data_IF_862041332877
#
_entry.id   IF_862041332877
#
_cell.length_a   1.000
_cell.length_b   1.000
_cell.length_c   1.000
_cell.angle_alpha   90.00
_cell.angle_beta   90.00
_cell.angle_gamma   90.00
#
_symmetry.space_group_name_H-M   'P 1'
#
loop_
_entity.id
_entity.type
_entity.pdbx_description
1 polymer ?
#
# COMPACT_ATOMS: atom_id res chain seq x y z
N UNK A 1 7.97 9.23 2.56
CA UNK A 1 6.98 8.93 3.39
C UNK A 1 6.04 8.06 2.89
N UNK A 2 5.00 8.12 1.91
CA UNK A 2 4.43 6.93 1.16
C UNK A 2 5.11 5.78 0.74
N UNK A 3 6.23 6.11 0.03
CA UNK A 3 6.86 4.84 -0.31
C UNK A 3 8.04 4.31 0.68
N UNK A 4 8.07 5.03 2.20
CA UNK A 4 8.74 4.24 3.20
C UNK A 4 7.59 3.73 3.94
N UNK A 5 6.60 3.77 3.94
CA UNK A 5 5.24 3.09 4.71
C UNK A 5 5.16 1.62 3.73
N UNK A 6 5.57 1.66 2.37
CA UNK A 6 5.08 0.33 1.60
C UNK A 6 6.40 -0.36 1.85
N UNK A 7 7.30 0.61 1.85
CA UNK A 7 8.29 -0.72 2.19
C UNK A 7 8.57 -1.55 3.15
N UNK A 8 8.31 -0.62 4.36
CA UNK A 8 8.00 -1.24 5.81
C UNK A 8 6.94 -1.93 5.54
N UNK A 9 5.78 -2.24 5.26
CA UNK A 9 5.15 -2.86 5.22
C UNK A 9 5.40 -4.14 4.08
N UNK A 10 6.03 -3.94 3.11
CA UNK A 10 7.16 -5.22 2.57
C UNK A 10 7.65 -5.75 3.37
N UNK A 11 9.09 -5.06 4.18
CA UNK A 11 9.52 -5.71 4.83
C UNK A 11 9.15 -6.19 6.25
N UNK A 12 8.17 -6.04 6.67
CA UNK A 12 7.42 -6.67 7.69
C UNK A 12 7.13 -8.16 7.90
N UNK A 13 6.13 -8.22 6.59
CA UNK A 13 5.93 -9.42 5.59
C UNK A 13 7.15 -10.67 5.25
N UNK A 14 8.14 -9.77 4.98
CA UNK A 14 9.26 -10.42 4.53
C UNK A 14 10.20 -10.99 5.43
N UNK A 15 9.96 -10.23 6.97
CA UNK A 15 10.25 -10.89 8.13
C UNK A 15 9.88 -12.18 8.28
N UNK A 16 8.90 -12.22 7.99
CA UNK A 16 8.09 -13.32 8.82
C UNK A 16 7.91 -14.41 8.03
N UNK A 17 8.61 -14.57 6.74
CA UNK A 17 8.46 -15.52 5.66
C UNK A 17 9.88 -15.96 5.63
N UNK A 18 9.77 -17.54 4.91
CA UNK A 18 11.13 -18.17 4.76
C UNK A 18 11.67 -17.43 3.52
N UNK A 19 10.50 -17.06 2.45
CA UNK A 19 11.25 -16.87 0.90
C UNK A 19 10.28 -16.04 0.58
N UNK A 20 10.09 -15.23 -0.34
CA UNK A 20 8.93 -14.26 -0.88
C UNK A 20 9.13 -14.69 -2.60
N UNK A 21 7.32 -15.30 -2.48
CA UNK A 21 6.92 -16.21 -4.34
C UNK A 21 6.32 -14.82 -4.73
N UNK A 22 6.80 -15.06 -6.11
CA UNK A 22 5.95 -14.55 -6.94
C UNK A 22 4.44 -13.82 -6.55
N UNK A 23 2.96 -15.02 -6.28
CA UNK A 23 2.11 -14.68 -5.64
C UNK A 23 1.79 -13.57 -4.12
N UNK A 24 2.89 -13.41 -3.42
CA UNK A 24 3.31 -12.69 -2.06
C UNK A 24 3.64 -11.52 -2.87
N UNK A 25 4.43 -11.21 -3.84
CA UNK A 25 4.63 -9.90 -4.10
C UNK A 25 3.30 -9.71 -4.92
N UNK A 26 2.56 -9.97 -5.64
CA UNK A 26 0.99 -9.65 -6.24
C UNK A 26 0.43 -9.24 -5.18
N UNK A 27 0.15 -10.25 -4.52
CA UNK A 27 -0.74 -9.28 -2.80
C UNK A 27 -0.32 -8.21 -2.64
N UNK A 28 1.21 -7.99 -2.07
CA UNK A 28 1.71 -6.31 -1.76
C UNK A 28 1.00 -5.21 -3.04
N UNK A 29 0.98 -5.58 -4.30
CA UNK A 29 0.73 -4.63 -4.73
C UNK A 29 -0.79 -4.42 -5.17
N UNK A 30 -1.17 -5.34 -4.45
CA UNK A 30 -2.83 -5.50 -4.62
C UNK A 30 -3.42 -4.67 -2.98
N UNK A 31 -2.54 -4.01 -1.97
CA UNK A 31 -2.72 -3.17 -1.30
C UNK A 31 -2.83 -1.44 -1.63
N UNK A 32 -3.70 -1.15 -0.88
CA UNK A 32 -3.66 0.30 -1.15
C UNK A 32 -3.59 1.26 -0.38
N UNK A 33 -2.57 2.28 -0.50
CA UNK A 33 -2.94 3.04 -0.12
C UNK A 33 -3.50 4.39 -0.10
N UNK A 34 -3.35 5.17 1.18
CA UNK A 34 -4.60 6.53 0.93
C UNK A 34 -3.50 7.54 1.30
N UNK A 35 -3.77 8.43 0.58
CA UNK A 35 -3.64 10.19 0.95
C UNK A 35 -4.22 11.14 0.78
N UNK A 36 -4.37 11.93 1.95
CA UNK A 36 -5.30 12.95 1.75
C UNK A 36 -4.61 14.33 1.63
N UNK A 37 -4.88 14.86 0.69
CA UNK A 37 -4.04 16.50 0.16
C UNK A 37 -5.24 17.74 0.18
N UNK A 38 -4.93 18.43 0.79
CA UNK A 38 -5.49 19.49 0.65
C UNK A 38 -4.63 21.06 -0.47
N UNK A 39 -5.55 21.17 -1.55
CA UNK A 39 -5.52 22.03 -2.74
C UNK A 39 -6.33 22.64 -2.77
N UNK A 40 -6.29 24.21 -3.23
CA UNK A 40 -7.03 24.97 -3.08
C UNK A 40 -8.82 24.90 -2.31
N UNK A 41 -8.54 24.89 -1.06
CA UNK A 41 -9.53 24.90 -0.15
C UNK A 41 -10.05 23.62 -0.54
N UNK A 42 -10.06 22.40 -1.46
CA UNK A 42 -10.04 20.98 -1.62
C UNK A 42 -9.78 19.89 -0.55
N UNK A 43 -10.20 19.15 0.01
CA UNK A 43 -9.95 17.68 0.43
C UNK A 43 -10.26 16.80 -0.63
N UNK A 44 -8.80 16.35 -1.10
CA UNK A 44 -8.87 15.11 -2.38
C UNK A 44 -8.07 13.86 -1.57
N UNK A 45 -8.87 12.72 -1.70
CA UNK A 45 -8.67 11.60 -1.27
C UNK A 45 -7.50 11.22 -2.64
N UNK A 46 -6.47 10.74 -2.54
CA UNK A 46 -5.94 10.03 -2.96
C UNK A 46 -5.66 8.52 -2.81
N UNK A 47 -5.92 8.25 -3.79
CA UNK A 47 -5.38 6.41 -3.82
C UNK A 47 -4.09 6.09 -4.46
N UNK A 48 -3.56 5.19 -3.78
CA UNK A 48 -1.98 4.96 -4.45
C UNK A 48 -2.15 3.21 -4.04
N UNK A 49 -1.08 2.76 -5.36
CA UNK A 49 -0.94 1.18 -5.09
C UNK A 49 1.03 1.12 -5.61
N UNK A 50 1.27 -0.01 -5.22
CA UNK A 50 1.89 -0.61 -5.59
C UNK A 50 2.61 -1.07 -6.95
N UNK A 51 3.46 -0.20 -7.72
CA UNK A 51 3.38 -0.90 -9.39
C UNK A 51 4.20 -2.61 -9.64
N UNK A 52 3.48 -3.06 -10.07
CA UNK A 52 3.70 -4.35 -10.45
C UNK A 52 4.76 -4.82 -11.88
N UNK A 53 5.16 -3.67 -11.85
CA UNK A 53 5.82 -3.66 -13.21
C UNK A 53 7.59 -3.46 -12.99
N UNK A 54 7.26 -2.76 -12.26
CA UNK A 54 8.68 -2.11 -11.99
C UNK A 54 9.56 -3.12 -11.05
N UNK A 55 10.98 -2.98 -11.58
CA UNK A 55 12.02 -3.30 -10.50
C UNK A 55 11.72 -2.92 -9.08
N UNK A 56 11.28 -1.71 -9.04
CA UNK A 56 11.74 -0.83 -8.03
C UNK A 56 10.11 -0.67 -7.43
N UNK A 57 9.71 -0.59 -6.31
CA UNK A 57 8.85 -0.61 -5.85
C UNK A 57 8.20 1.30 -5.71
N UNK A 58 7.69 1.23 -6.75
CA UNK A 58 6.93 3.15 -6.54
C UNK A 58 5.83 3.05 -6.45
N UNK A 59 5.10 3.83 -5.76
CA UNK A 59 3.89 3.97 -5.22
C UNK A 59 3.07 4.86 -6.80
N UNK A 60 2.92 4.14 -7.50
CA UNK A 60 1.71 5.02 -8.66
C UNK A 60 0.66 5.13 -8.08
N UNK A 61 -0.22 6.46 -8.46
CA UNK A 61 -1.31 6.96 -8.55
C UNK A 61 -2.23 5.92 -9.30
N UNK A 62 -3.69 5.48 -8.32
CA UNK A 62 -4.66 4.63 -9.17
C UNK A 62 -5.78 5.42 -9.81
N UNK A 63 -5.78 6.34 -8.62
CA UNK A 63 -7.27 7.21 -8.80
C UNK A 63 -7.48 8.29 -7.86
N UNK A 64 -8.03 9.82 -7.55
CA UNK A 64 -8.46 10.62 -7.10
C UNK A 64 -9.84 10.66 -7.05
N UNK A 65 -10.42 11.14 -6.16
CA UNK A 65 -11.57 11.47 -5.32
C UNK A 65 -11.20 12.98 -5.46
N UNK A 66 -11.85 13.67 -6.35
CA UNK A 66 -11.77 15.44 -5.54
C UNK A 66 -12.70 15.33 -5.24
N UNK A 67 -12.93 15.67 -3.62
CA UNK A 67 -14.14 16.13 -3.01
C UNK A 67 -14.14 17.66 -3.17
N UNK A 68 -14.87 18.87 -3.75
CA UNK A 68 -14.95 19.93 -3.76
C UNK A 68 -15.53 20.44 -2.45
N UNK A 69 -14.86 20.72 -1.24
CA UNK A 69 -15.56 21.28 -0.37
C UNK A 69 -15.60 22.47 -0.46
N UNK A 70 -16.68 23.36 -0.89
CA UNK A 70 -16.88 24.62 -0.59
C UNK A 70 -17.21 25.30 0.92
N UNK A 71 -15.99 25.83 1.66
CA UNK A 71 -15.71 26.12 2.49
C UNK A 71 -17.34 27.25 3.13
N UNK A 72 -18.25 27.49 2.64
CA UNK A 72 -19.13 28.44 2.32
C UNK A 72 -20.84 27.82 2.93
N UNK A 73 -20.95 26.16 2.83
CA UNK A 73 -21.78 25.77 3.04
C UNK A 73 -22.03 24.19 3.90
N UNK A 74 -22.62 24.56 5.13
CA UNK A 74 -22.15 23.43 6.51
C UNK A 74 -23.03 22.09 6.01
N UNK A 75 -24.19 22.71 5.30
CA UNK A 75 -24.88 21.06 4.97
C UNK A 75 -24.53 20.29 3.48
N UNK A 76 -23.22 21.24 2.86
CA UNK A 76 -22.85 20.53 1.91
C UNK A 76 -21.26 19.76 2.24
N UNK A 77 -20.70 20.27 3.36
CA UNK A 77 -19.58 19.93 3.87
C UNK A 77 -19.95 18.54 4.65
N UNK A 78 -20.84 17.87 5.10
CA UNK A 78 -21.02 17.10 5.65
C UNK A 78 -21.50 15.83 5.26
N UNK A 79 -22.15 15.98 4.20
CA UNK A 79 -22.24 15.03 3.46
C UNK A 79 -20.89 14.95 2.25
N UNK A 80 -20.16 15.28 1.52
CA UNK A 80 -19.16 15.33 1.00
C UNK A 80 -17.88 14.92 2.04
N UNK A 81 -17.97 15.18 3.03
CA UNK A 81 -16.81 14.53 4.35
C UNK A 81 -17.03 12.70 4.55
N UNK A 82 -18.76 12.76 4.85
CA UNK A 82 -19.07 11.18 5.10
C UNK A 82 -18.82 10.50 3.41
N UNK A 83 -18.81 10.42 2.45
CA UNK A 83 -18.15 9.97 1.35
C UNK A 83 -16.93 9.92 1.44
N UNK A 84 -15.64 10.69 1.70
CA UNK A 84 -14.68 10.22 1.95
C UNK A 84 -14.42 9.12 3.01
N UNK A 85 -15.40 9.02 4.02
CA UNK A 85 -15.39 8.11 5.21
C UNK A 85 -15.61 6.98 4.46
N UNK A 86 -16.80 6.68 4.02
CA UNK A 86 -17.29 5.82 3.11
C UNK A 86 -16.57 5.17 1.97
N UNK A 87 -15.33 5.84 1.66
CA UNK A 87 -14.57 5.34 0.39
C UNK A 87 -13.42 5.19 1.30
N UNK A 88 -12.57 5.48 2.46
CA UNK A 88 -11.67 5.20 3.36
C UNK A 88 -12.27 3.60 3.99
N UNK A 89 -13.12 3.42 4.35
CA UNK A 89 -14.04 2.21 4.87
C UNK A 89 -14.01 1.07 4.02
N UNK A 90 -14.19 1.46 2.80
CA UNK A 90 -14.45 0.79 1.79
C UNK A 90 -12.72 0.20 1.19
N UNK A 91 -12.13 1.02 1.48
CA UNK A 91 -10.46 0.46 1.36
C UNK A 91 -9.73 -0.05 2.37
N UNK A 92 -10.26 0.16 3.59
CA UNK A 92 -9.86 -0.45 4.65
C UNK A 92 -10.36 -2.05 4.69
N UNK A 93 -11.53 -1.98 4.04
CA UNK A 93 -12.35 -3.55 3.91
C UNK A 93 -11.28 -4.20 2.81
N UNK A 94 -11.02 -3.99 1.75
CA UNK A 94 -10.38 -4.25 0.66
C UNK A 94 -8.80 -4.62 1.01
N UNK A 95 -8.67 -3.96 1.70
CA UNK A 95 -6.66 -4.18 2.67
C UNK A 95 -7.00 -5.52 3.34
N UNK A 96 -7.91 -5.56 4.31
CA UNK A 96 -8.25 -6.38 5.57
C UNK A 96 -8.47 -7.76 4.74
N UNK A 97 -8.75 -7.53 3.75
CA UNK A 97 -8.89 -9.26 2.98
C UNK A 97 -7.81 -9.17 1.75
N UNK A 98 -6.66 -8.25 1.63
CA UNK A 98 -5.60 -8.82 1.53
C UNK A 98 -4.58 -9.37 2.47
N UNK A 99 -4.52 -8.23 3.28
CA UNK A 99 -4.33 -9.15 4.86
C UNK A 99 -3.94 -10.48 4.66
N UNK A 100 -5.41 -10.66 5.07
CA UNK A 100 -5.57 -12.56 5.49
C UNK A 100 -5.10 -13.42 4.04
N UNK A 101 -5.16 -12.03 2.75
CA UNK A 101 -4.47 -13.81 1.85
C UNK A 101 -2.78 -14.09 1.66
N UNK A 102 -2.47 -12.57 2.34
CA UNK A 102 -1.03 -12.75 2.74
C UNK A 102 -0.58 -13.37 3.79
N UNK A 103 -1.52 -13.24 4.76
CA UNK A 103 -1.25 -14.43 5.73
C UNK A 103 -0.98 -15.85 5.83
N UNK A 104 -2.00 -15.91 5.06
CA UNK A 104 -2.32 -17.33 4.37
C UNK A 104 -1.16 -18.01 4.18
N UNK A 105 -0.77 -17.14 2.84
CA UNK A 105 0.36 -17.51 1.63
C UNK A 105 1.54 -17.73 2.96
N UNK A 106 1.78 -16.44 3.60
CA UNK A 106 3.09 -16.53 4.49
C UNK A 106 3.12 -18.34 5.37
N UNK A 107 1.81 -18.57 6.11
CA UNK A 107 1.62 -19.88 6.95
C UNK A 107 1.75 -21.05 6.65
N UNK A 108 1.45 -21.08 5.05
CA UNK A 108 1.66 -22.30 3.76
C UNK A 108 3.32 -22.06 3.61
N UNK A 109 4.04 -21.05 3.37
CA UNK A 109 5.55 -21.07 3.20
C UNK A 109 6.27 -21.41 4.01
N UNK A 110 5.73 -21.15 5.90
CA UNK A 110 6.79 -21.31 6.44
C UNK A 110 6.32 -22.84 7.13
N UNK A 111 5.38 -23.55 6.66
CA UNK A 111 5.68 -24.97 6.44
C UNK A 111 5.57 -26.02 5.99
N UNK A 112 5.99 -25.75 4.45
CA UNK A 112 6.28 -25.94 3.75
C UNK A 112 8.12 -25.68 3.93
N UNK A 113 8.85 -27.46 4.19
CA UNK A 113 10.22 -27.75 4.49
C UNK A 113 10.41 -27.33 2.99
N UNK A 114 12.18 -27.24 2.63
CA UNK A 114 12.68 -26.71 1.71
C UNK A 114 13.78 -26.36 1.75
N UNK A 115 14.58 -27.25 1.50
CA UNK A 115 16.10 -26.95 0.47
C UNK A 115 16.33 -25.42 0.00
N UNK A 116 17.28 -25.37 0.16
CA UNK A 116 18.23 -23.95 -0.59
C UNK A 116 17.60 -23.17 -1.18
N UNK A 117 16.95 -22.02 -0.40
CA UNK A 117 16.09 -20.59 -0.84
C UNK A 117 17.16 -19.58 -0.64
N UNK A 118 16.93 -18.55 -1.68
CA UNK A 118 17.50 -17.23 -1.23
C UNK A 118 16.85 -16.96 -0.29
N UNK A 119 18.06 -16.24 0.52
CA UNK A 119 17.35 -15.47 1.91
C UNK A 119 16.97 -14.71 2.17
N UNK A 120 15.51 -14.33 3.16
CA UNK A 120 14.79 -12.73 2.89
C UNK A 120 15.91 -11.60 2.62
N UNK A 121 17.20 -11.69 3.61
CA UNK A 121 17.93 -10.59 3.43
C UNK A 121 18.43 -10.31 2.17
N UNK A 122 18.83 -11.05 1.29
CA UNK A 122 19.13 -11.43 -0.10
C UNK A 122 18.13 -10.05 -0.64
N UNK A 123 16.69 -10.56 -0.89
CA UNK A 123 15.89 -9.95 -1.35
C UNK A 123 15.56 -8.56 -0.96
N UNK A 124 15.38 -8.21 0.46
CA UNK A 124 15.32 -6.86 1.11
C UNK A 124 16.57 -5.76 0.42
N UNK A 125 17.61 -6.65 0.47
CA UNK A 125 18.87 -5.57 0.40
C UNK A 125 18.42 -5.04 -1.09
N UNK A 126 18.21 -5.80 -1.81
CA UNK A 126 17.65 -5.85 -3.30
C UNK A 126 16.79 -4.73 -3.50
N UNK A 127 15.76 -5.32 -2.84
CA UNK A 127 14.75 -4.18 -3.41
C UNK A 127 14.90 -3.08 -2.29
N UNK A 128 14.99 -2.93 -1.05
CA UNK A 128 15.61 -1.51 -0.88
C UNK A 128 16.53 -0.31 -1.42
N UNK A 129 17.65 -1.27 -1.76
CA UNK A 129 18.51 -0.41 -2.39
C UNK A 129 18.34 -0.11 -3.82
N UNK A 130 17.28 -0.71 -4.29
CA UNK A 130 16.69 -0.37 -5.66
C UNK A 130 15.52 0.59 -5.45
N UNK A 131 15.19 1.02 -4.33
CA UNK A 131 13.96 1.58 -4.07
C UNK A 131 14.31 3.54 -4.20
N UNK A 132 13.99 4.28 -4.81
CA UNK A 132 14.74 5.62 -4.59
C UNK A 132 13.90 6.08 -3.39
N UNK A 133 14.72 7.02 -2.47
CA UNK A 133 14.11 7.57 -1.41
C UNK A 133 13.28 8.97 -2.02
N UNK A 134 12.09 9.14 -1.00
CA UNK A 134 11.36 10.06 -0.73
C UNK A 134 12.64 11.54 -0.93
N UNK A 135 12.24 12.45 -1.52
CA UNK A 135 13.81 13.69 -1.47
C UNK A 135 12.98 14.31 -0.56
N UNK A 136 14.27 14.59 0.50
CA UNK A 136 14.04 15.55 1.55
C UNK A 136 14.04 16.80 1.25
N UNK A 137 12.73 17.71 1.28
CA UNK A 137 12.96 18.98 1.13
C UNK A 137 13.84 20.02 2.22
#
# INVERSE_FOLDING_TARGET
MLNDAANSFILYWAKKCKKITKELKKLFCEFRWIGLFLSDRKLNLMIYQICEETKIYFITYLNSYSVSIPISNINHDMASTLEIFLQIENIFQMNLKVIEKIQKIVDKINVEESENFETPLKYLKKVIGETPSTPYK
#
